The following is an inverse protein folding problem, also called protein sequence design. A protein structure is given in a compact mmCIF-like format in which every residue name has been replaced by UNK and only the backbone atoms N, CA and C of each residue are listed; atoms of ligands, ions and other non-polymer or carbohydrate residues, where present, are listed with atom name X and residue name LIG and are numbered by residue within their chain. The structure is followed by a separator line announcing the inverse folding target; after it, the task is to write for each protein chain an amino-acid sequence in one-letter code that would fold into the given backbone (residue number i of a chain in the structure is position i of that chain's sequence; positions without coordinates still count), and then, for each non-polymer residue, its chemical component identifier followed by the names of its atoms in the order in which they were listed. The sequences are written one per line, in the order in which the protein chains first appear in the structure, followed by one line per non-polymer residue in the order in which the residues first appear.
data_IF_909537762556
#
_entry.id   IF_909537762556
#
_cell.length_a   1.000
_cell.length_b   1.000
_cell.length_c   1.000
_cell.angle_alpha   90.00
_cell.angle_beta   90.00
_cell.angle_gamma   90.00
#
_symmetry.space_group_name_H-M   'P 1'
#
loop_
_entity.id
_entity.type
_entity.pdbx_description
1 polymer ?
#
# COMPACT_ATOMS: atom_id res chain seq x y z
N UNK A 1 11.79 2.96 -1.13
CA UNK A 1 12.38 4.41 -0.94
C UNK A 1 12.16 5.01 -0.27
N UNK A 2 13.01 5.40 0.48
CA UNK A 2 12.59 6.18 2.16
C UNK A 2 11.56 7.45 2.08
N UNK A 3 11.69 7.79 0.77
CA UNK A 3 10.79 9.11 0.01
C UNK A 3 9.65 8.88 0.38
N UNK A 4 8.64 7.51 0.44
CA UNK A 4 7.35 6.89 0.12
C UNK A 4 6.88 6.86 1.83
N UNK A 5 7.49 7.06 2.70
CA UNK A 5 7.57 7.21 4.20
C UNK A 5 7.00 8.59 4.59
N UNK A 6 7.74 9.74 4.12
CA UNK A 6 8.13 10.88 4.41
C UNK A 6 6.51 11.41 4.46
N UNK A 7 5.64 11.06 3.53
CA UNK A 7 4.31 11.95 3.72
C UNK A 7 3.72 11.07 4.34
N UNK A 8 3.32 9.90 4.80
CA UNK A 8 2.80 8.88 5.85
C UNK A 8 3.21 9.29 7.18
N UNK A 9 4.50 9.53 7.74
CA UNK A 9 5.05 10.00 8.51
C UNK A 9 4.25 10.90 9.43
N UNK A 10 4.62 12.44 7.96
CA UNK A 10 4.40 13.63 8.45
C UNK A 10 2.85 13.86 8.50
N UNK A 11 1.63 12.74 7.73
CA UNK A 11 0.40 12.95 8.31
C UNK A 11 0.38 11.99 9.32
N UNK A 12 0.73 10.99 10.02
CA UNK A 12 0.77 10.41 11.55
C UNK A 12 1.27 10.87 12.25
N UNK A 13 1.86 12.55 12.60
CA UNK A 13 2.21 13.04 13.29
C UNK A 13 1.35 14.60 13.45
N UNK A 14 0.33 14.83 11.93
CA UNK A 14 -0.52 16.04 12.10
C UNK A 14 -2.02 15.27 12.41
N UNK A 15 -2.17 14.02 12.05
CA UNK A 15 -3.77 13.67 11.99
C UNK A 15 -4.54 13.09 13.29
N UNK A 16 -3.24 12.14 14.00
CA UNK A 16 -3.28 11.06 14.85
C UNK A 16 -4.30 9.61 14.26
N UNK A 17 -4.51 9.85 12.52
CA UNK A 17 -5.39 8.83 12.12
C UNK A 17 -4.37 7.41 11.99
N UNK A 18 -3.08 7.74 12.19
CA UNK A 18 -2.47 6.44 12.18
C UNK A 18 -1.50 6.16 13.28
N UNK A 19 -2.93 5.74 14.07
CA UNK A 19 -2.66 5.50 15.65
C UNK A 19 -1.65 4.04 16.20
N UNK A 20 -1.28 3.72 15.79
CA UNK A 20 -0.05 2.31 15.64
C UNK A 20 0.48 2.09 14.59
N UNK A 21 1.88 1.54 14.71
CA UNK A 21 3.06 1.65 13.52
C UNK A 21 2.46 0.18 12.64
N UNK A 22 1.21 -0.57 12.99
CA UNK A 22 0.92 -1.76 12.68
C UNK A 22 -0.55 -1.05 11.41
N UNK A 23 -0.63 -0.27 11.87
CA UNK A 23 -1.59 0.38 10.23
C UNK A 23 -1.17 1.21 10.02
N UNK A 24 -0.05 1.96 9.86
CA UNK A 24 0.79 2.53 9.28
C UNK A 24 1.66 1.44 8.30
N UNK A 25 2.22 0.25 8.70
CA UNK A 25 2.54 -1.06 7.92
C UNK A 25 1.48 -1.68 7.12
N UNK A 26 0.22 -1.51 7.02
CA UNK A 26 -1.03 -2.16 6.45
C UNK A 26 -1.15 -0.92 5.33
N UNK A 27 -1.35 -0.09 5.19
CA UNK A 27 -0.96 1.09 4.38
C UNK A 27 0.06 1.31 3.66
N UNK A 28 1.20 1.05 4.13
CA UNK A 28 2.38 1.19 3.23
C UNK A 28 2.35 -0.23 2.61
N UNK A 29 2.09 -1.40 3.23
CA UNK A 29 1.66 -3.07 1.89
C UNK A 29 0.87 -2.33 0.95
N UNK A 30 -0.10 -1.91 1.24
CA UNK A 30 -1.34 -1.45 0.23
C UNK A 30 -1.08 -0.59 -1.03
N UNK A 31 -0.15 0.51 -0.32
CA UNK A 31 0.26 1.83 -1.07
C UNK A 31 1.41 1.21 -1.93
N UNK A 32 2.50 0.09 -1.89
CA UNK A 32 3.46 -0.46 -2.79
C UNK A 32 2.40 -0.91 -3.43
N UNK A 33 1.85 -1.75 -3.03
CA UNK A 33 1.13 -3.12 -3.76
C UNK A 33 0.82 -2.56 -4.99
N UNK A 34 -0.11 -1.01 -5.34
CA UNK A 34 -0.93 -0.70 -5.70
C UNK A 34 -0.20 0.45 -7.16
N UNK A 35 1.25 1.18 -6.06
CA UNK A 35 2.61 1.93 -6.78
C UNK A 35 3.33 0.79 -7.63
N UNK A 36 3.07 -0.56 -7.50
CA UNK A 36 3.80 -1.34 -8.42
C UNK A 36 2.90 -1.69 -9.39
N UNK A 37 1.43 -1.85 -9.20
CA UNK A 37 0.70 -2.58 -10.65
C UNK A 37 0.56 -1.44 -11.17
N UNK A 38 0.50 0.18 -11.19
CA UNK A 38 0.10 1.39 -11.73
C UNK A 38 2.12 1.42 -12.52
N UNK A 39 2.90 0.83 -11.83
CA UNK A 39 4.36 0.97 -13.06
C UNK A 39 4.31 -0.45 -13.83
N UNK A 40 2.95 -0.92 -13.67
CA UNK A 40 3.19 -2.52 -15.26
C UNK A 40 1.97 -1.96 -16.03
N UNK A 41 1.36 -0.83 -15.68
CA UNK A 41 0.00 -0.71 -16.39
C UNK A 41 -0.72 -1.10 -15.96
N UNK A 42 -1.15 -1.67 -15.10
CA UNK A 42 -2.12 -2.16 -14.29
C UNK A 42 -3.18 -1.42 -13.95
N UNK A 43 -5.14 -1.53 -14.14
CA UNK A 43 -5.28 -0.53 -13.26
C UNK A 43 -5.20 -0.84 -11.54
N UNK A 44 -5.68 0.26 -10.94
CA UNK A 44 -5.40 -0.17 -9.07
C UNK A 44 -6.75 -0.93 -8.95
N UNK A 45 -7.68 -0.68 -9.86
CA UNK A 45 -9.12 -1.32 -9.22
C UNK A 45 -8.68 -2.77 -9.72
N UNK A 46 -8.39 -3.35 -10.75
CA UNK A 46 -7.79 -4.56 -11.01
C UNK A 46 -7.45 -5.39 -10.04
N UNK A 47 -5.79 -4.29 -9.89
CA UNK A 47 -5.15 -5.15 -8.74
C UNK A 47 -5.30 -5.47 -7.77
N UNK A 48 -6.78 -4.88 -7.23
CA UNK A 48 -7.84 -5.03 -5.69
C UNK A 48 -8.71 -5.92 -6.21
N UNK A 49 -9.31 -6.36 -7.16
CA UNK A 49 -9.99 -7.02 -7.63
C UNK A 49 -9.34 -8.67 -7.65
N UNK A 50 -8.18 -8.98 -8.15
CA UNK A 50 -7.17 -9.64 -8.17
C UNK A 50 -6.89 -10.40 -6.90
N UNK A 51 -6.33 -9.29 -5.84
CA UNK A 51 -6.00 -9.88 -5.05
C UNK A 51 -7.11 -10.24 -4.00
N UNK A 52 -8.55 -9.58 -4.30
CA UNK A 52 -9.70 -10.08 -3.32
C UNK A 52 -9.85 -11.35 -4.04
N UNK A 53 -9.74 -11.49 -5.23
CA UNK A 53 -9.96 -13.33 -5.55
C UNK A 53 -8.98 -14.33 -5.25
N UNK A 54 -8.31 -13.79 -4.62
CA UNK A 54 -6.97 -14.67 -4.50
C UNK A 54 -5.81 -14.97 -5.68
N UNK A 55 -6.07 -14.53 -6.72
CA UNK A 55 -5.09 -14.52 -7.44
C UNK A 55 -3.85 -12.91 -7.73
N UNK A 56 -3.55 -12.76 -6.82
CA UNK A 56 -2.35 -10.98 -6.52
C UNK A 56 -1.69 -10.99 -7.82
N UNK A 57 -1.58 -9.67 -8.41
CA UNK A 57 -0.53 -9.52 -9.18
C UNK A 57 0.65 -9.81 -9.38
N UNK A 58 1.23 -9.35 -7.87
CA UNK A 58 2.28 -9.78 -7.58
C UNK A 58 2.30 -10.75 -6.24
N UNK A 59 2.75 -11.71 -6.28
CA UNK A 59 3.00 -12.67 -5.09
C UNK A 59 3.30 -12.42 -3.97
N UNK A 60 2.31 -12.13 -3.16
CA UNK A 60 2.49 -12.12 -1.72
C UNK A 60 3.10 -12.96 -0.77
N UNK A 61 4.38 -12.53 0.10
CA UNK A 61 5.01 -13.11 0.89
C UNK A 61 3.99 -13.57 2.20
N UNK A 62 3.84 -15.09 1.85
CA UNK A 62 2.99 -15.74 3.00
C UNK A 62 3.54 -15.16 4.42
#
# INVERSE_FOLDING_TARGET
SEQALRGPKRHQAVSGYWHTPSTLGAYLRIRSYLVSARGHGIHPLDAIHCALAGNPWLPTRA
#
